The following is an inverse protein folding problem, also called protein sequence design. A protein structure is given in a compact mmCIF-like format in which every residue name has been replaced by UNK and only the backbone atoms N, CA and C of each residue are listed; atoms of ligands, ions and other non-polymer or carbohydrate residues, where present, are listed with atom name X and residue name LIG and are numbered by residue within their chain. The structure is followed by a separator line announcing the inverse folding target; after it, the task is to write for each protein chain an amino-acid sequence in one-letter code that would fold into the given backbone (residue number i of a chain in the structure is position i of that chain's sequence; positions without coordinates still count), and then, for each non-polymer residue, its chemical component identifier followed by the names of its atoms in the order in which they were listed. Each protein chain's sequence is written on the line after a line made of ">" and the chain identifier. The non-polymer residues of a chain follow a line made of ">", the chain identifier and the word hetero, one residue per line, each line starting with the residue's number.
data_IF_264466265856
#
_entry.id   IF_264466265856
#
_cell.length_a   1.000
_cell.length_b   1.000
_cell.length_c   1.000
_cell.angle_alpha   90.00
_cell.angle_beta   90.00
_cell.angle_gamma   90.00
#
_symmetry.space_group_name_H-M   'P 1'
#
loop_
_entity.id
_entity.type
_entity.pdbx_description
1 polymer ?
#
# COMPACT_ATOMS: atom_id res chain seq x y z
N UNK A 1 -7.12 -5.30 -14.25
CA UNK A 1 -6.06 -4.49 -13.77
C UNK A 1 -4.68 -5.25 -13.51
N UNK A 2 -4.94 -5.85 -12.34
CA UNK A 2 -3.45 -6.26 -11.97
C UNK A 2 -3.09 -7.58 -13.03
N UNK A 3 -3.95 -8.39 -13.38
CA UNK A 3 -3.45 -9.93 -14.64
C UNK A 3 -2.99 -8.93 -15.80
N UNK A 4 -3.33 -7.69 -16.45
CA UNK A 4 -3.02 -7.21 -17.19
C UNK A 4 -1.70 -6.91 -17.13
N UNK A 5 -1.91 -6.16 -16.02
CA UNK A 5 0.03 -5.63 -15.40
C UNK A 5 0.79 -6.71 -15.34
N UNK A 6 0.60 -7.76 -15.02
CA UNK A 6 0.93 -8.93 -14.88
C UNK A 6 2.32 -9.80 -16.38
N UNK A 7 0.99 -9.64 -16.60
CA UNK A 7 1.14 -9.97 -18.25
C UNK A 7 1.83 -9.42 -19.12
N UNK A 8 1.57 -7.82 -18.83
CA UNK A 8 2.91 -6.42 -19.97
C UNK A 8 3.97 -6.88 -19.32
N UNK A 9 4.52 -7.26 -17.86
CA UNK A 9 5.64 -7.52 -17.15
C UNK A 9 6.25 -8.75 -17.75
N UNK A 10 5.90 -9.63 -17.74
CA UNK A 10 6.13 -11.26 -18.54
C UNK A 10 6.67 -11.10 -20.21
N UNK A 11 5.75 -10.11 -20.47
CA UNK A 11 6.13 -9.89 -22.39
C UNK A 11 7.07 -8.98 -22.25
N UNK A 12 7.08 -8.14 -21.66
CA UNK A 12 8.73 -7.23 -21.15
C UNK A 12 10.12 -8.13 -20.70
N UNK A 13 9.85 -9.06 -19.79
CA UNK A 13 10.99 -9.55 -19.31
C UNK A 13 11.61 -11.24 -19.95
N UNK A 14 10.36 -11.80 -20.40
CA UNK A 14 10.16 -13.53 -20.82
C UNK A 14 9.89 -13.48 -22.22
N UNK A 15 9.40 -12.34 -22.89
CA UNK A 15 8.74 -12.43 -24.21
C UNK A 15 7.16 -12.91 -24.60
N UNK A 16 6.72 -12.60 -25.23
CA UNK A 16 5.55 -12.67 -25.60
C UNK A 16 4.82 -14.12 -25.49
N UNK A 17 5.53 -14.91 -26.42
CA UNK A 17 5.20 -16.70 -26.17
C UNK A 17 5.29 -17.15 -24.97
N UNK A 18 6.08 -16.85 -24.15
CA UNK A 18 6.01 -17.29 -22.69
C UNK A 18 5.08 -16.60 -21.58
N UNK A 19 4.52 -15.46 -21.49
CA UNK A 19 4.11 -14.87 -21.13
C UNK A 19 2.42 -15.12 -21.66
N UNK A 20 1.97 -15.53 -22.99
CA UNK A 20 0.95 -15.93 -23.57
C UNK A 20 0.60 -17.53 -22.52
N UNK A 21 1.65 -18.27 -22.67
CA UNK A 21 1.67 -19.87 -21.76
C UNK A 21 0.98 -19.37 -20.54
N UNK A 22 1.75 -18.96 -20.17
CA UNK A 22 1.29 -18.59 -18.34
C UNK A 22 0.26 -17.33 -18.32
N UNK A 23 -0.45 -17.10 -18.82
CA UNK A 23 -1.40 -16.10 -19.22
C UNK A 23 -2.88 -16.98 -18.80
N UNK A 24 -2.74 -18.07 -19.84
CA UNK A 24 -3.96 -18.80 -19.99
C UNK A 24 -4.02 -20.82 -19.02
N UNK A 25 -4.40 -20.70 -18.02
CA UNK A 25 -6.05 -20.48 -17.99
C UNK A 25 -6.31 -18.56 -16.68
N UNK A 26 -7.20 -18.00 -17.24
CA UNK A 26 -7.85 -17.44 -15.78
C UNK A 26 -8.03 -18.37 -15.05
N UNK A 27 -7.40 -18.27 -13.75
CA UNK A 27 -7.50 -19.11 -12.20
C UNK A 27 -8.20 -18.13 -11.52
N UNK A 28 -9.72 -18.30 -11.27
CA UNK A 28 -10.08 -17.65 -9.95
C UNK A 28 -9.23 -17.30 -8.70
N UNK A 29 -8.47 -16.90 -8.85
CA UNK A 29 -7.36 -16.66 -7.65
C UNK A 29 -8.02 -15.02 -7.19
N UNK A 30 -8.61 -15.85 -5.29
CA UNK A 30 -8.90 -14.68 -5.00
C UNK A 30 -8.22 -13.62 -4.18
N UNK A 31 -7.56 -12.66 -5.03
CA UNK A 31 -6.20 -11.59 -4.66
C UNK A 31 -6.70 -10.61 -4.50
N UNK A 32 -8.49 -10.52 -4.73
CA UNK A 32 -8.93 -9.04 -4.28
C UNK A 32 -10.04 -9.06 -3.34
N UNK A 33 -9.19 -8.55 -1.72
CA UNK A 33 -10.32 -8.64 -0.38
C UNK A 33 -11.04 -6.91 -0.68
N UNK A 34 -12.51 -7.30 -0.99
CA UNK A 34 -13.33 -6.24 -0.80
C UNK A 34 -12.93 -5.49 0.94
N UNK A 35 -12.83 -4.21 0.82
CA UNK A 35 -13.26 -3.62 2.24
C UNK A 35 -12.41 -2.63 2.47
N UNK A 36 -12.11 -2.11 3.88
CA UNK A 36 -11.94 -0.67 4.02
C UNK A 36 -10.86 -0.98 4.21
N UNK A 37 -9.48 -0.77 3.73
CA UNK A 37 -7.80 -1.14 3.75
C UNK A 37 -7.65 -0.40 5.64
N UNK A 38 -8.59 0.65 5.66
CA UNK A 38 -8.10 0.84 6.77
C UNK A 38 -8.15 0.19 8.04
N UNK A 39 -9.48 -0.53 7.81
CA UNK A 39 -10.48 -1.48 9.00
C UNK A 39 -9.90 -2.64 8.69
N UNK A 40 -9.14 -3.21 7.66
CA UNK A 40 -9.35 -4.55 7.07
C UNK A 40 -7.72 -5.50 7.97
N UNK A 41 -7.39 -5.96 8.61
CA UNK A 41 -6.29 -6.57 9.14
C UNK A 41 -5.12 -7.04 7.67
N UNK A 42 -4.02 -6.07 7.57
CA UNK A 42 -3.69 -6.53 6.58
C UNK A 42 -2.45 -7.72 6.38
N UNK A 43 -1.86 -8.31 8.22
CA UNK A 43 -1.40 -9.22 8.21
C UNK A 43 -2.04 -10.68 8.14
N UNK A 44 -3.51 -10.55 8.27
CA UNK A 44 -4.07 -11.78 7.93
C UNK A 44 -4.50 -11.69 6.15
N UNK A 45 -4.21 -10.94 5.55
CA UNK A 45 -4.42 -11.00 3.99
C UNK A 45 -2.83 -11.63 3.61
N UNK A 46 -1.68 -10.73 4.06
CA UNK A 46 -0.54 -10.90 3.54
C UNK A 46 0.31 -11.21 4.80
N UNK A 47 0.56 -12.47 5.27
CA UNK A 47 0.98 -12.66 6.50
C UNK A 47 2.91 -12.91 6.12
N UNK A 48 3.21 -12.22 7.20
CA UNK A 48 4.90 -12.53 6.88
C UNK A 48 5.68 -13.51 6.05
N UNK A 49 6.42 -13.40 5.11
CA UNK A 49 7.47 -14.25 4.33
C UNK A 49 7.57 -15.78 5.70
N UNK A 50 7.19 -16.67 4.71
CA UNK A 50 7.86 -18.43 5.58
C UNK A 50 6.28 -18.36 6.57
N UNK A 51 5.51 -17.76 6.99
CA UNK A 51 4.44 -18.18 7.72
C UNK A 51 2.83 -19.02 6.71
N UNK A 52 2.47 -19.48 6.70
CA UNK A 52 1.78 -20.41 5.95
C UNK A 52 -0.06 -19.71 5.89
N UNK A 53 -0.81 -18.90 5.30
CA UNK A 53 -1.89 -18.63 5.87
C UNK A 53 -2.90 -19.55 5.10
N UNK A 54 -3.77 -20.09 5.97
CA UNK A 54 -4.87 -20.85 5.67
C UNK A 54 -6.18 -20.06 5.61
N UNK A 55 -6.71 -20.14 4.14
CA UNK A 55 -7.78 -19.33 3.95
C UNK A 55 -8.88 -20.67 4.10
N UNK A 56 -9.72 -20.34 5.00
CA UNK A 56 -10.83 -21.42 5.18
C UNK A 56 -12.00 -20.44 4.11
N UNK A 57 -11.92 -21.57 2.83
CA UNK A 57 -12.79 -20.88 2.12
C UNK A 57 -14.68 -21.20 2.53
N UNK A 58 -15.40 -20.25 2.65
CA UNK A 58 -17.16 -19.96 2.84
C UNK A 58 -17.74 -20.80 1.88
N UNK A 59 -17.43 -22.24 1.78
CA UNK A 59 -18.76 -22.94 1.07
C UNK A 59 -19.56 -22.25 1.07
N UNK A 60 -20.96 -21.88 0.36
CA UNK A 60 -22.25 -21.88 0.08
C UNK A 60 -23.15 -22.69 0.43
N UNK A 61 -22.46 -24.04 -0.10
CA UNK A 61 -23.19 -25.59 -0.29
C UNK A 61 -23.04 -26.14 0.63
N UNK A 62 -22.58 -26.19 2.08
CA UNK A 62 -22.11 -27.39 3.15
C UNK A 62 -21.43 -28.82 2.61
N UNK A 63 -21.26 -28.96 1.40
CA UNK A 63 -20.38 -29.94 0.98
C UNK A 63 -19.23 -30.41 1.57
N UNK A 64 -18.81 -31.33 2.09
CA UNK A 64 -17.52 -31.78 2.85
C UNK A 64 -16.66 -32.31 1.37
N UNK A 65 -15.92 -30.88 0.91
CA UNK A 65 -15.11 -31.32 -0.03
C UNK A 65 -14.31 -31.10 0.70
N UNK A 66 -13.11 -32.39 0.98
CA UNK A 66 -11.77 -32.26 0.82
C UNK A 66 -11.00 -30.98 0.89
N UNK A 67 -10.92 -30.52 2.29
CA UNK A 67 -10.35 -28.90 2.52
C UNK A 67 -8.74 -29.25 1.90
N UNK A 68 -8.86 -28.77 0.35
CA UNK A 68 -7.86 -28.47 0.11
C UNK A 68 -7.45 -27.53 0.51
N UNK A 69 -6.55 -27.09 1.78
CA UNK A 69 -5.39 -26.32 2.28
C UNK A 69 -4.63 -25.75 1.02
N UNK A 70 -5.10 -24.57 0.15
CA UNK A 70 -3.69 -23.61 -0.13
C UNK A 70 -3.27 -23.45 0.63
N UNK A 71 -2.24 -24.17 0.69
CA UNK A 71 -0.79 -23.00 1.55
C UNK A 71 -0.42 -22.17 0.85
N UNK A 72 -0.12 -21.37 0.60
CA UNK A 72 0.09 -20.08 0.28
C UNK A 72 1.30 -19.99 1.75
N UNK A 73 2.57 -20.94 1.09
CA UNK A 73 3.62 -20.68 1.06
C UNK A 73 4.42 -19.46 0.51
N UNK A 74 4.57 -18.57 1.06
CA UNK A 74 5.12 -17.13 0.49
C UNK A 74 6.73 -17.83 0.75
N UNK A 75 7.38 -18.29 -0.33
CA UNK A 75 8.62 -18.87 -0.40
C UNK A 75 9.56 -17.71 -0.52
N UNK A 76 9.70 -16.37 0.43
CA UNK A 76 10.94 -15.95 0.30
C UNK A 76 10.63 -14.43 -0.88
N UNK A 77 9.75 -14.40 -0.93
CA UNK A 77 9.48 -13.16 -1.92
C UNK A 77 9.57 -11.78 -1.32
N UNK A 78 10.00 -11.04 -1.92
CA UNK A 78 10.15 -9.52 -1.24
C UNK A 78 8.43 -8.86 -1.40
N UNK A 79 8.44 -8.44 -0.33
CA UNK A 79 6.56 -7.94 -0.39
C UNK A 79 6.93 -6.51 0.02
N UNK A 80 5.91 -5.94 -1.34
CA UNK A 80 5.67 -4.58 -1.36
C UNK A 80 4.17 -3.99 -1.42
N UNK A 81 4.14 -2.41 -0.60
CA UNK A 81 2.97 -2.45 -0.36
C UNK A 81 2.92 -0.99 -1.02
N UNK A 82 1.86 -0.93 -2.32
CA UNK A 82 1.98 0.44 -2.72
C UNK A 82 0.36 0.36 -3.27
N UNK A 83 0.55 1.81 -3.29
CA UNK A 83 -1.04 2.98 -3.41
C UNK A 83 -0.98 4.11 -3.58
N UNK A 84 -1.74 4.35 -4.41
CA UNK A 84 -2.68 6.08 -4.05
C UNK A 84 -3.85 5.97 -3.37
N UNK A 85 -3.87 6.05 -2.23
CA UNK A 85 -4.80 6.55 -1.21
C UNK A 85 -6.04 7.63 -2.05
N UNK A 86 -6.95 8.03 -1.13
CA UNK A 86 -7.81 9.16 -1.50
C UNK A 86 -6.92 9.79 -0.47
N UNK A 87 -6.90 11.18 -0.85
CA UNK A 87 -6.44 12.56 -0.37
C UNK A 87 -7.72 13.27 0.10
N UNK A 88 -8.17 13.43 1.28
CA UNK A 88 -8.80 14.23 1.87
C UNK A 88 -8.39 15.10 3.45
N UNK A 89 -8.24 16.38 3.14
CA UNK A 89 -8.18 17.25 4.51
C UNK A 89 -8.53 17.09 5.54
N UNK A 90 -8.51 17.51 6.63
CA UNK A 90 -8.84 17.18 7.83
C UNK A 90 -10.89 18.29 8.30
N UNK A 91 -10.99 19.11 7.01
CA UNK A 91 -11.56 19.97 6.94
C UNK A 91 -12.71 19.32 6.45
N UNK A 92 -12.50 18.51 5.34
CA UNK A 92 -13.37 18.31 4.47
C UNK A 92 -13.93 16.60 4.99
N UNK A 93 -13.16 15.72 6.23
CA UNK A 93 -13.81 14.66 6.79
C UNK A 93 -14.71 14.62 7.09
N UNK A 94 -15.55 13.28 6.50
CA UNK A 94 -17.00 13.24 7.17
C UNK A 94 -16.41 12.15 8.49
N UNK A 95 -17.35 12.29 9.14
CA UNK A 95 -17.41 11.01 10.50
C UNK A 95 -16.91 10.39 10.15
N UNK A 96 -17.55 9.25 9.42
CA UNK A 96 -16.65 7.65 9.13
C UNK A 96 -15.49 7.46 8.74
N UNK A 97 -14.51 8.84 7.82
CA UNK A 97 -13.13 9.21 7.89
C UNK A 97 -12.66 9.03 8.81
N UNK A 98 -12.83 10.28 10.15
CA UNK A 98 -12.67 10.61 11.48
C UNK A 98 -12.42 9.74 12.10
N UNK A 99 -13.61 8.60 12.50
CA UNK A 99 -13.52 7.22 13.01
C UNK A 99 -12.42 6.68 12.40
N UNK A 100 -12.39 5.77 11.49
CA UNK A 100 -10.97 5.28 10.73
C UNK A 100 -9.78 6.00 11.20
N UNK A 101 -9.10 7.29 11.07
CA UNK A 101 -8.29 7.41 11.68
C UNK A 101 -7.99 8.03 13.35
N UNK A 102 -9.36 7.73 14.15
CA UNK A 102 -9.45 7.61 15.25
C UNK A 102 -8.63 6.33 15.63
N UNK A 103 -9.51 5.48 15.04
CA UNK A 103 -9.01 3.99 15.61
C UNK A 103 -7.46 3.51 15.26
N UNK A 104 -7.04 4.16 14.18
CA UNK A 104 -5.34 4.14 13.74
C UNK A 104 -4.52 4.92 14.73
N UNK A 105 -5.21 6.11 15.25
CA UNK A 105 -4.10 7.39 15.75
C UNK A 105 -4.75 7.73 17.31
N UNK A 106 -5.69 7.23 17.77
CA UNK A 106 -6.36 7.56 19.60
C UNK A 106 -5.43 7.02 20.42
N UNK A 107 -4.54 7.75 20.81
CA UNK A 107 -3.81 7.47 22.20
C UNK A 107 -2.44 7.40 21.90
N UNK A 108 -2.00 7.62 20.47
CA UNK A 108 -0.67 7.15 19.70
C UNK A 108 -0.26 8.62 19.34
N UNK A 109 -0.91 9.83 18.82
CA UNK A 109 -0.55 10.93 18.32
C UNK A 109 -1.04 11.91 18.66
N UNK A 110 -0.79 13.04 19.18
CA UNK A 110 -1.58 14.15 19.59
C UNK A 110 -1.35 14.86 18.17
N UNK A 111 -2.99 15.81 18.48
CA UNK A 111 -3.07 16.23 16.76
C UNK A 111 -3.52 15.88 16.17
N UNK A 112 -3.66 14.29 15.80
CA UNK A 112 -3.81 13.50 14.40
C UNK A 112 -5.39 14.24 14.05
N UNK A 113 -6.15 15.37 14.81
CA UNK A 113 -7.16 15.01 14.09
C UNK A 113 -7.22 16.44 12.91
N UNK A 114 -5.63 16.93 12.90
CA UNK A 114 -5.51 17.85 11.72
C UNK A 114 -4.74 17.19 10.66
N UNK A 115 -4.78 15.35 10.76
CA UNK A 115 -4.31 15.05 9.65
C UNK A 115 -4.93 14.60 8.44
N UNK A 116 -4.32 14.78 7.40
CA UNK A 116 -4.83 14.21 5.65
C UNK A 116 -4.94 12.85 6.27
N UNK A 117 -6.68 12.64 5.83
CA UNK A 117 -7.26 11.19 5.61
C UNK A 117 -6.02 10.20 5.00
N UNK A 118 -5.46 10.70 4.11
CA UNK A 118 -4.05 9.60 3.18
C UNK A 118 -3.10 8.94 4.33
N UNK A 119 -2.95 9.70 5.58
CA UNK A 119 -2.23 9.26 6.71
C UNK A 119 -2.50 8.45 7.51
N UNK A 120 -3.47 7.73 7.32
CA UNK A 120 -4.25 6.35 7.85
C UNK A 120 -3.23 5.58 7.39
N UNK A 121 -3.23 5.15 5.95
CA UNK A 121 -2.09 4.22 5.30
C UNK A 121 -0.75 4.51 5.94
N UNK A 122 -0.38 5.07 5.95
CA UNK A 122 1.04 5.51 6.39
C UNK A 122 0.83 4.72 7.24
N UNK A 123 0.28 5.31 8.52
CA UNK A 123 0.72 4.51 10.00
C UNK A 123 0.53 3.31 9.97
N UNK A 124 -0.81 2.53 9.41
CA UNK A 124 -1.44 0.90 8.92
C UNK A 124 0.55 0.42 8.29
N UNK A 125 0.91 1.06 7.28
CA UNK A 125 1.81 0.45 6.35
C UNK A 125 2.94 0.32 7.72
N UNK A 126 3.61 1.48 8.48
CA UNK A 126 4.30 1.23 9.73
C UNK A 126 4.62 0.34 10.49
N UNK A 127 2.95 0.44 11.06
CA UNK A 127 2.34 -1.11 11.74
C UNK A 127 2.91 -2.22 11.25
N UNK A 128 2.51 -2.84 10.14
CA UNK A 128 3.13 -3.62 8.73
C UNK A 128 4.17 -3.85 8.84
N UNK A 129 5.09 -3.23 8.00
CA UNK A 129 6.47 -2.89 8.25
C UNK A 129 7.42 -3.24 9.47
N UNK A 130 6.97 -3.32 10.63
CA UNK A 130 7.22 -3.88 12.31
C UNK A 130 7.01 -4.92 12.43
N UNK A 131 6.13 -5.96 11.37
CA UNK A 131 5.82 -7.12 11.69
C UNK A 131 6.48 -8.04 10.33
N UNK A 132 6.85 -7.35 9.59
CA UNK A 132 7.45 -8.19 8.23
C UNK A 132 8.49 -7.15 7.54
N UNK A 133 9.27 -7.53 6.45
CA UNK A 133 10.23 -6.82 6.07
C UNK A 133 9.90 -6.25 4.68
N UNK A 134 8.58 -5.68 4.59
CA UNK A 134 8.12 -5.12 3.48
C UNK A 134 8.48 -3.85 3.26
N UNK A 135 8.72 -3.20 2.32
CA UNK A 135 8.73 -1.91 1.78
C UNK A 135 7.43 -1.23 1.56
N UNK A 136 6.69 0.01 2.17
CA UNK A 136 5.73 0.25 1.64
C UNK A 136 5.88 1.93 0.95
N UNK A 137 5.16 1.95 0.17
CA UNK A 137 5.61 3.60 -0.95
C UNK A 137 3.86 4.20 -1.23
N UNK A 138 3.58 5.31 -0.72
CA UNK A 138 2.33 5.48 -1.43
C UNK A 138 2.54 6.98 -2.04
N UNK A 139 1.36 6.94 -3.39
CA UNK A 139 1.46 8.35 -4.14
C UNK A 139 0.49 9.42 -2.98
N UNK A 140 1.39 10.36 -2.05
CA UNK A 140 0.24 10.95 -1.48
C UNK A 140 0.64 12.33 -1.99
N UNK A 141 -0.71 13.40 -1.71
CA UNK A 141 -0.49 15.05 -1.91
C UNK A 141 0.82 15.35 -1.08
N UNK A 142 1.13 16.74 -1.53
CA UNK A 142 2.74 16.81 -1.24
C UNK A 142 2.35 17.61 0.69
N UNK A 143 1.37 17.88 0.82
CA UNK A 143 1.23 18.13 2.17
C UNK A 143 1.82 16.97 3.43
N UNK A 144 1.96 15.53 2.96
CA UNK A 144 2.60 14.95 3.99
C UNK A 144 4.15 15.11 4.43
N UNK A 145 4.66 16.35 3.34
CA UNK A 145 5.94 16.52 2.94
C UNK A 145 6.33 18.20 3.54
N UNK A 146 5.35 18.82 4.10
CA UNK A 146 5.26 20.18 4.53
C UNK A 146 3.81 20.19 5.63
N UNK A 147 3.78 21.33 5.75
CA UNK A 147 3.20 22.35 6.90
C UNK A 147 3.28 21.17 8.46
N UNK A 148 1.59 21.10 9.25
CA UNK A 148 1.29 20.24 10.05
C UNK A 148 1.51 19.06 9.89
N UNK A 149 1.34 18.28 8.94
CA UNK A 149 1.23 16.94 8.66
C UNK A 149 2.83 15.99 9.10
N UNK A 150 3.92 16.79 8.78
CA UNK A 150 5.10 16.62 9.50
C UNK A 150 5.48 16.80 10.62
N UNK A 151 5.19 17.33 11.42
CA UNK A 151 5.56 17.29 12.66
C UNK A 151 4.21 15.74 13.56
N UNK A 152 3.10 15.65 12.73
CA UNK A 152 2.34 14.96 13.60
C UNK A 152 2.30 13.72 12.58
N UNK A 153 2.64 13.35 11.85
CA UNK A 153 2.68 12.05 10.90
C UNK A 153 4.08 11.26 11.20
N UNK A 154 4.90 12.14 10.82
CA UNK A 154 6.67 11.83 10.52
C UNK A 154 7.36 11.29 12.11
N UNK A 155 7.03 11.38 13.54
CA UNK A 155 7.74 11.14 14.59
C UNK A 155 6.89 9.93 14.67
N UNK A 156 5.53 9.75 14.92
CA UNK A 156 4.89 8.06 14.94
C UNK A 156 5.20 7.02 14.21
N UNK A 157 5.43 7.24 12.73
CA UNK A 157 6.20 6.38 11.56
C UNK A 157 7.77 6.13 12.27
N UNK A 158 8.80 7.40 12.45
CA UNK A 158 9.77 7.06 12.78
C UNK A 158 9.90 6.12 14.12
N UNK A 159 8.75 6.46 15.22
CA UNK A 159 8.49 5.60 16.46
C UNK A 159 8.74 4.22 16.70
N UNK A 160 8.02 4.15 15.19
CA UNK A 160 7.62 2.72 15.12
C UNK A 160 8.78 2.25 14.51
N UNK A 161 10.21 2.48 14.29
CA UNK A 161 11.09 1.79 13.84
C UNK A 161 11.24 2.15 12.14
N UNK A 162 10.38 2.25 11.61
CA UNK A 162 10.40 2.46 9.91
C UNK A 162 11.62 4.07 10.01
N UNK A 163 11.47 3.40 8.64
CA UNK A 163 12.90 4.92 8.00
C UNK A 163 12.06 5.47 6.82
N UNK A 164 12.56 6.38 6.42
CA UNK A 164 12.74 6.36 4.66
C UNK A 164 13.41 5.88 3.76
N UNK A 165 13.46 5.12 2.82
CA UNK A 165 14.10 4.39 1.99
C UNK A 165 14.20 5.55 0.95
N UNK A 166 13.38 5.50 -0.17
CA UNK A 166 13.47 6.52 -1.14
C UNK A 166 12.54 7.23 -0.97
N UNK A 167 12.23 8.66 -1.72
CA UNK A 167 11.36 9.50 -2.19
C UNK A 167 11.76 10.38 -3.74
N UNK A 168 10.33 10.30 -3.90
CA UNK A 168 10.54 11.38 -5.14
C UNK A 168 9.56 12.79 -4.05
N UNK A 169 10.35 13.79 -5.55
CA UNK A 169 10.68 15.35 -5.03
C UNK A 169 8.72 15.23 -5.67
N UNK A 170 7.95 16.53 -5.06
CA UNK A 170 6.74 16.87 -5.05
C UNK A 170 6.78 17.24 -7.20
N UNK A 171 5.86 16.49 -7.41
CA UNK A 171 5.27 16.41 -9.25
C UNK A 171 3.94 17.15 -9.32
N UNK A 172 3.88 17.72 -10.43
CA UNK A 172 2.29 17.35 -10.66
C UNK A 172 1.87 16.19 -10.94
N UNK A 173 0.60 15.44 -10.56
CA UNK A 173 -0.16 14.37 -10.67
C UNK A 173 -0.84 14.56 -12.27
N UNK A 174 -0.83 14.13 -13.50
CA UNK A 174 -1.40 14.56 -14.89
C UNK A 174 -1.89 13.12 -15.03
N UNK A 175 -3.15 13.23 -14.67
CA UNK A 175 -4.17 12.42 -15.47
C UNK A 175 -4.18 12.97 -16.80
N UNK A 176 -4.15 11.92 -17.76
CA UNK A 176 -5.18 11.25 -19.04
C UNK A 176 -6.79 11.83 -19.05
N UNK A 177 -7.19 12.34 -18.67
CA UNK A 177 -8.23 12.72 -17.86
C UNK A 177 -8.88 14.16 -18.03
N UNK A 178 -9.60 14.40 -19.52
CA UNK A 178 -9.85 16.00 -19.52
C UNK A 178 -10.62 17.14 -18.45
N UNK A 179 -10.46 16.58 -17.04
CA UNK A 179 -10.42 17.62 -15.91
C UNK A 179 -9.20 17.35 -15.06
N UNK A 180 -8.19 17.93 -15.34
CA UNK A 180 -7.18 17.96 -14.68
C UNK A 180 -6.98 18.98 -13.32
N UNK A 181 -7.51 18.44 -12.23
CA UNK A 181 -7.48 19.09 -11.16
C UNK A 181 -5.71 18.57 -10.74
N UNK A 182 -4.67 19.83 -11.79
CA UNK A 182 -3.77 19.24 -10.90
C UNK A 182 -3.04 19.56 -9.61
N UNK A 183 -3.24 18.25 -9.10
CA UNK A 183 -2.96 18.39 -7.56
C UNK A 183 -1.34 17.55 -7.37
N UNK A 184 -0.62 18.30 -6.82
CA UNK A 184 0.66 18.15 -6.36
C UNK A 184 1.19 16.79 -5.05
N UNK A 185 1.56 16.04 -6.16
CA UNK A 185 1.97 15.03 -5.09
C UNK A 185 3.56 14.58 -4.82
N UNK A 186 3.59 13.67 -4.21
CA UNK A 186 4.99 13.05 -3.58
C UNK A 186 4.82 11.92 -3.28
N UNK A 187 6.09 11.10 -3.71
CA UNK A 187 6.36 9.68 -3.77
C UNK A 187 7.34 9.10 -2.70
N UNK A 188 6.64 8.43 -1.32
CA UNK A 188 7.90 8.11 -0.32
C UNK A 188 7.46 6.74 -0.38
N UNK A 189 8.73 5.99 0.03
CA UNK A 189 9.21 4.56 0.20
C UNK A 189 9.87 4.43 1.87
N UNK A 190 9.03 3.72 2.86
CA UNK A 190 9.51 3.59 3.87
C UNK A 190 9.28 2.09 4.01
N UNK A 191 10.54 1.77 4.92
CA UNK A 191 10.83 0.12 5.90
C UNK A 191 11.69 0.24 6.99
N UNK A 192 11.14 -1.02 7.68
CA UNK A 192 12.55 -1.04 8.82
C UNK A 192 13.93 -1.27 8.62
N UNK A 193 14.20 -1.31 7.75
CA UNK A 193 14.95 -1.86 6.45
C UNK A 193 15.49 -1.29 5.38
N UNK A 194 15.80 0.35 5.52
CA UNK A 194 16.09 0.96 4.54
C UNK A 194 17.31 0.55 3.77
N UNK A 195 17.50 0.95 2.80
CA UNK A 195 18.32 0.06 1.81
C UNK A 195 19.67 1.34 2.05
N UNK A 196 21.01 1.31 1.86
CA UNK A 196 22.17 2.38 1.63
C UNK A 196 22.49 2.69 0.56
N UNK A 197 22.97 3.36 -0.50
CA UNK A 197 22.91 4.70 0.09
C UNK A 197 21.00 5.49 -0.20
N UNK A 198 20.07 5.54 0.43
CA UNK A 198 18.97 6.31 0.70
C UNK A 198 18.96 6.85 -0.69
N UNK A 199 17.78 7.05 -1.26
CA UNK A 199 17.80 8.05 -2.81
C UNK A 199 16.36 8.60 -2.67
N UNK A 200 17.17 9.89 -3.31
CA UNK A 200 15.82 10.86 -3.65
C UNK A 200 15.97 11.50 -4.96
N UNK A 201 14.83 11.18 -5.68
CA UNK A 201 14.74 11.23 -7.20
C UNK A 201 13.77 12.33 -7.46
N UNK A 202 14.07 13.37 -8.14
CA UNK A 202 13.28 14.70 -9.04
C UNK A 202 13.02 14.02 -9.96
N UNK A 203 11.78 14.45 -10.44
CA UNK A 203 11.63 14.58 -12.32
C UNK A 203 12.08 15.91 -12.83
N UNK A 204 12.99 15.45 -13.65
CA UNK A 204 13.40 17.09 -14.55
C UNK A 204 12.74 17.20 -15.56
N UNK A 205 12.17 18.22 -15.19
CA UNK A 205 11.28 19.31 -15.80
C UNK A 205 11.43 19.38 -17.38
N UNK A 206 12.25 18.34 -17.82
CA UNK A 206 12.33 17.97 -19.17
C UNK A 206 12.03 16.62 -19.67
N UNK A 207 10.70 16.55 -19.55
CA UNK A 207 9.36 15.40 -20.38
C UNK A 207 8.15 15.94 -21.17
#
# INVERSE_FOLDING_TARGET
>A
ALIIAEYQCDVLYRGQRLALAEFLPLRNENWITCGNALRLDWLSICPPTGTGVKVQADDLFETPLDQAEIDFENEGGETYICGNPPYLGSRDQKEEQKADLRLLFDKRVENWKSLDYVTGWWIKAADYCTQTEAIAAFVSTNSICQGLQVPVLWPAIFASGCQIDFAYTSFRWANLASRNAGVTVAIVGITTQPRSPRRLFSLDSSG
#
